data_IF_042070866881
#
_entry.id   IF_042070866881
#
_cell.length_a   1.000
_cell.length_b   1.000
_cell.length_c   1.000
_cell.angle_alpha   90.00
_cell.angle_beta   90.00
_cell.angle_gamma   90.00
#
_symmetry.space_group_name_H-M   'P 1'
#
loop_
_entity.id
_entity.type
_entity.pdbx_description
1 polymer ?
#
# COMPACT_ATOMS: atom_id res chain seq x y z
N UNK A 1 -5.93 4.29 12.79
CA UNK A 1 -4.41 4.00 12.34
C UNK A 1 -3.80 4.88 13.78
N UNK A 2 -3.19 3.79 14.46
CA UNK A 2 -2.19 4.35 15.46
C UNK A 2 -0.51 4.48 14.98
N UNK A 3 0.36 4.91 15.33
CA UNK A 3 1.44 4.92 14.89
C UNK A 3 2.38 3.56 14.95
N UNK A 4 1.53 2.03 15.65
CA UNK A 4 2.66 1.37 15.72
C UNK A 4 2.20 0.60 14.22
N UNK A 5 0.83 0.63 14.07
CA UNK A 5 0.06 -0.02 12.61
C UNK A 5 0.57 0.75 11.62
N UNK A 6 0.59 2.08 11.73
CA UNK A 6 1.15 2.85 10.54
C UNK A 6 2.48 2.66 10.21
N UNK A 7 3.47 2.57 11.32
CA UNK A 7 4.57 2.14 10.88
C UNK A 7 4.78 0.46 9.95
N UNK A 8 4.48 -0.44 10.87
CA UNK A 8 4.24 -1.84 9.78
C UNK A 8 3.90 -1.87 8.76
N UNK A 9 2.57 -0.76 8.45
CA UNK A 9 2.09 -0.39 7.18
C UNK A 9 3.10 0.35 6.10
N UNK A 10 3.79 0.94 6.84
CA UNK A 10 4.73 1.78 5.88
C UNK A 10 5.74 0.44 5.52
N UNK A 11 6.18 -0.10 6.26
CA UNK A 11 7.35 -1.40 6.28
C UNK A 11 6.60 -2.18 4.73
N UNK A 12 5.77 -2.79 5.10
CA UNK A 12 5.00 -3.70 4.13
C UNK A 12 4.80 -2.77 2.81
N UNK A 13 4.62 -1.98 2.68
CA UNK A 13 4.15 -1.34 1.35
C UNK A 13 5.26 0.06 1.00
N UNK A 14 6.51 0.03 2.23
CA UNK A 14 7.62 0.79 1.72
C UNK A 14 8.15 0.24 -0.34
N UNK A 15 8.20 -0.96 -0.44
CA UNK A 15 8.17 -1.26 -1.69
C UNK A 15 7.13 -1.50 -2.61
N UNK A 16 6.72 -1.34 -3.78
CA UNK A 16 5.74 -1.61 -4.41
C UNK A 16 5.80 -3.34 -4.85
N UNK A 17 5.17 -4.06 -4.35
CA UNK A 17 4.91 -5.63 -4.56
C UNK A 17 4.74 -6.00 -6.18
N UNK A 18 3.55 -4.73 -6.99
CA UNK A 18 3.43 -5.11 -8.34
C UNK A 18 5.09 -4.72 -9.00
N UNK A 19 5.99 -3.84 -8.71
CA UNK A 19 6.71 -3.22 -9.78
C UNK A 19 8.51 -2.86 -8.86
N UNK A 20 8.20 -3.09 -7.49
CA UNK A 20 9.54 -2.73 -7.06
C UNK A 20 9.83 -1.46 -6.61
N UNK A 21 8.98 -0.47 -7.03
CA UNK A 21 9.46 1.14 -6.80
C UNK A 21 9.07 1.23 -5.32
N UNK A 22 10.11 2.06 -4.69
CA UNK A 22 9.92 2.57 -3.67
C UNK A 22 9.75 4.04 -3.48
N UNK A 23 9.84 4.76 -4.75
CA UNK A 23 9.78 6.53 -4.44
C UNK A 23 8.13 6.43 -3.82
N UNK A 24 8.02 7.75 -3.75
CA UNK A 24 6.76 8.30 -3.75
C UNK A 24 6.50 9.89 -3.68
N UNK A 25 5.33 10.45 -4.02
CA UNK A 25 5.31 11.62 -4.38
C UNK A 25 5.75 12.24 -6.23
N UNK A 26 6.15 13.42 -6.52
CA UNK A 26 6.68 13.59 -7.91
C UNK A 26 6.30 12.44 -9.00
N UNK A 27 4.70 12.18 -8.69
CA UNK A 27 4.42 11.44 -10.40
C UNK A 27 4.53 9.51 -10.00
N UNK A 28 5.44 9.49 -8.95
CA UNK A 28 5.98 8.13 -8.59
C UNK A 28 4.86 7.55 -7.77
N UNK A 29 4.08 8.18 -7.24
CA UNK A 29 2.57 7.35 -6.63
C UNK A 29 2.63 8.75 -5.05
N UNK A 30 1.78 8.03 -4.21
CA UNK A 30 0.73 8.42 -3.09
C UNK A 30 1.22 7.80 -1.84
N UNK A 31 1.05 8.32 -0.90
CA UNK A 31 1.01 7.65 0.71
C UNK A 31 0.29 8.78 1.47
N UNK A 32 -1.27 8.84 2.11
CA UNK A 32 -1.89 9.19 2.47
C UNK A 32 -2.03 8.37 3.99
N UNK A 33 -2.53 8.63 4.89
CA UNK A 33 -2.62 8.52 6.19
C UNK A 33 -3.85 9.26 6.88
N UNK A 34 -4.37 8.63 7.42
CA UNK A 34 -5.42 9.60 8.07
C UNK A 34 -6.07 8.79 9.40
N UNK A 35 -6.71 9.18 9.72
CA UNK A 35 -7.12 8.48 11.38
C UNK A 35 -7.74 6.81 11.83
N UNK A 36 -8.25 6.87 10.25
CA UNK A 36 -8.81 5.18 9.80
C UNK A 36 -8.31 4.60 8.92
N UNK A 37 -7.41 5.35 7.55
CA UNK A 37 -7.07 4.77 6.57
C UNK A 37 -5.76 5.29 6.20
N UNK A 38 -5.04 4.16 5.59
CA UNK A 38 -3.70 3.98 5.07
C UNK A 38 -4.04 3.88 3.83
N UNK A 39 -3.47 4.53 2.88
CA UNK A 39 -3.86 4.47 1.62
C UNK A 39 -2.18 4.63 0.64
N UNK A 40 -1.71 3.91 -0.20
CA UNK A 40 -0.49 3.73 -0.77
C UNK A 40 -0.97 3.35 -2.51
N UNK A 41 -0.57 4.25 -3.19
CA UNK A 41 -0.40 3.97 -4.57
C UNK A 41 0.57 4.41 -5.35
N UNK A 42 0.55 3.54 -6.51
CA UNK A 42 1.93 3.66 -6.81
C UNK A 42 1.75 3.92 -8.47
N UNK A 43 2.96 4.36 -9.49
CA UNK A 43 2.54 4.55 -10.84
C UNK A 43 2.52 3.76 -11.47
N UNK A 44 2.37 2.52 -11.25
CA UNK A 44 2.84 1.41 -12.09
C UNK A 44 0.95 0.51 -12.06
N UNK A 45 0.41 1.09 -11.73
CA UNK A 45 -1.08 1.31 -11.40
C UNK A 45 -1.62 0.48 -9.99
N UNK A 46 -1.01 -0.89 -9.03
CA UNK A 46 -0.59 -0.46 -7.68
C UNK A 46 -1.71 0.45 -6.31
N UNK A 47 -2.52 -0.04 -6.31
CA UNK A 47 -3.08 0.66 -5.00
C UNK A 47 -3.75 -0.51 -3.76
N UNK A 48 -3.22 0.25 -2.70
CA UNK A 48 -3.91 -0.66 -1.26
C UNK A 48 -4.25 0.45 -0.44
N UNK A 49 -5.44 0.00 0.13
CA UNK A 49 -6.18 0.92 0.90
C UNK A 49 -6.38 -0.09 2.23
N UNK A 50 -5.51 0.30 3.31
CA UNK A 50 -6.16 -0.32 4.52
C UNK A 50 -6.67 0.07 6.06
N UNK A 51 -7.98 -0.41 6.14
CA UNK A 51 -8.68 -0.11 7.39
C UNK A 51 -8.76 -0.62 8.59
N UNK A 52 -8.90 -0.60 9.69
CA UNK A 52 -9.01 -1.64 10.88
C UNK A 52 -9.39 -2.69 10.72
N UNK A 53 -10.66 -2.75 9.60
CA UNK A 53 -11.79 -4.04 9.49
C UNK A 53 -11.61 -4.52 8.05
N UNK A 54 -11.34 -3.53 7.48
CA UNK A 54 -11.06 -4.06 6.02
C UNK A 54 -9.98 -3.58 4.64
N UNK A 55 -9.24 -4.72 4.51
CA UNK A 55 -8.01 -4.27 3.22
C UNK A 55 -8.63 -4.72 2.34
N UNK A 56 -8.40 -3.77 1.28
CA UNK A 56 -8.56 -3.65 -0.18
C UNK A 56 -7.30 -3.34 -1.34
N UNK A 57 -7.16 -4.02 -1.68
CA UNK A 57 -5.93 -4.49 -2.75
C UNK A 57 -5.91 -4.57 -4.44
N UNK A 58 -5.50 -3.54 -5.07
CA UNK A 58 -5.75 -3.65 -6.28
C UNK A 58 -4.10 -3.69 -6.79
N UNK A 59 -3.74 -4.56 -8.22
CA UNK A 59 -2.54 -4.72 -8.05
C UNK A 59 -2.46 -6.18 -9.53
N UNK A 60 -1.44 -6.11 -10.29
CA UNK A 60 -1.74 -6.81 -11.29
C UNK A 60 -1.14 -7.76 -10.75
N UNK A 61 -0.31 -7.63 -9.50
CA UNK A 61 -0.18 -9.50 -9.01
C UNK A 61 -0.84 -9.83 -7.71
N UNK A 62 -1.54 -8.94 -7.30
CA UNK A 62 -2.06 -9.72 -5.84
C UNK A 62 -2.78 -10.65 -6.29
N UNK A 63 -3.64 -11.27 -7.11
CA UNK A 63 -4.14 -12.39 -7.08
C UNK A 63 -3.22 -13.62 -7.30
N UNK A 64 -2.17 -13.74 -7.24
CA UNK A 64 -1.09 -14.59 -7.16
C UNK A 64 -0.02 -14.72 -6.11
N UNK A 65 -0.15 -14.33 -4.74
CA UNK A 65 0.51 -14.15 -3.88
C UNK A 65 -0.81 -14.98 -2.78
N UNK A 66 -1.49 -15.13 -3.02
CA UNK A 66 -2.74 -15.89 -1.72
C UNK A 66 -2.97 -17.25 -2.03
N UNK A 67 -2.09 -17.98 -3.02
CA UNK A 67 -2.75 -19.04 -3.17
C UNK A 67 -1.10 -20.58 -2.74
N UNK A 68 -0.77 -20.07 -1.98
CA UNK A 68 0.14 -21.08 -1.00
C UNK A 68 -0.25 -21.23 0.47
#
# INVERSE_FOLDING_TARGET
MNLPETVELMKKYATCPDCGNSNIGNGEGKLEITDDTFTRECKCGYKAVETKTHVHVQGKNYGRINQK
#
